data_IF_031197249061
#
_entry.id   IF_031197249061
#
_cell.length_a   1.000
_cell.length_b   1.000
_cell.length_c   1.000
_cell.angle_alpha   90.00
_cell.angle_beta   90.00
_cell.angle_gamma   90.00
#
_symmetry.space_group_name_H-M   'P 1'
#
loop_
_entity.id
_entity.type
_entity.pdbx_description
1 polymer ?
#
# COMPACT_ATOMS: atom_id res chain seq x y z
N UNK A 1 58.96 -48.47 -16.12
CA UNK A 1 59.23 -48.79 -17.26
C UNK A 1 57.80 -48.89 -18.26
N UNK A 2 58.41 -48.36 -19.68
CA UNK A 2 57.78 -48.30 -20.50
C UNK A 2 56.45 -47.85 -21.10
N UNK A 3 56.21 -46.47 -21.32
CA UNK A 3 55.60 -46.50 -22.83
C UNK A 3 54.50 -46.70 -23.11
N UNK A 4 53.42 -47.06 -23.75
CA UNK A 4 52.63 -46.84 -24.90
C UNK A 4 52.26 -45.97 -25.23
N UNK A 5 52.21 -44.82 -26.28
CA UNK A 5 51.32 -44.16 -27.33
C UNK A 5 50.45 -45.16 -27.85
N UNK A 6 49.14 -44.32 -28.23
CA UNK A 6 48.45 -44.64 -29.37
C UNK A 6 47.59 -43.75 -29.93
N UNK A 7 47.25 -42.98 -31.48
CA UNK A 7 46.57 -42.11 -31.94
C UNK A 7 45.49 -42.71 -32.39
N UNK A 8 44.52 -41.55 -32.60
CA UNK A 8 43.51 -41.65 -33.42
C UNK A 8 42.30 -41.81 -33.47
N UNK A 9 41.18 -40.81 -33.40
CA UNK A 9 41.21 -40.02 -34.76
C UNK A 9 39.62 -39.01 -34.51
N UNK A 10 39.39 -37.91 -35.44
CA UNK A 10 39.09 -36.74 -35.38
C UNK A 10 38.01 -37.37 -36.33
N UNK A 11 36.64 -36.66 -35.81
CA UNK A 11 35.48 -36.83 -36.12
C UNK A 11 34.89 -35.09 -35.51
N UNK A 12 34.84 -34.05 -36.32
CA UNK A 12 34.39 -32.94 -35.93
C UNK A 12 32.94 -33.15 -36.39
N UNK A 13 32.51 -32.23 -35.16
CA UNK A 13 30.51 -31.81 -34.97
C UNK A 13 31.03 -30.66 -34.97
N UNK A 14 30.16 -30.00 -35.96
CA UNK A 14 30.14 -28.39 -35.73
C UNK A 14 28.78 -28.49 -34.68
N UNK A 15 28.96 -28.05 -33.86
CA UNK A 15 27.72 -27.43 -33.30
C UNK A 15 27.61 -26.17 -33.06
N UNK A 16 26.60 -25.34 -34.36
CA UNK A 16 26.06 -24.21 -34.21
C UNK A 16 25.25 -23.79 -32.33
N UNK A 17 26.26 -23.03 -32.10
CA UNK A 17 25.71 -22.41 -30.91
C UNK A 17 25.08 -21.21 -31.23
N UNK A 18 23.71 -21.52 -31.77
CA UNK A 18 22.29 -20.11 -31.42
C UNK A 18 22.27 -19.66 -30.31
N UNK A 19 23.67 -18.35 -29.94
CA UNK A 19 23.36 -17.54 -28.91
C UNK A 19 22.05 -16.86 -29.20
N UNK A 20 21.11 -17.33 -28.63
CA UNK A 20 20.22 -16.37 -28.60
C UNK A 20 20.40 -15.68 -26.95
N UNK A 21 20.40 -14.11 -27.57
CA UNK A 21 20.51 -13.09 -27.16
C UNK A 21 19.02 -12.75 -26.39
N UNK A 22 18.96 -13.14 -24.88
CA UNK A 22 18.14 -12.73 -24.09
C UNK A 22 18.48 -11.48 -23.64
N UNK A 23 17.67 -10.40 -24.54
CA UNK A 23 17.95 -8.96 -24.02
C UNK A 23 16.98 -9.11 -22.81
N UNK A 24 18.02 -8.91 -21.74
CA UNK A 24 17.47 -8.71 -20.32
C UNK A 24 16.55 -7.53 -20.32
N UNK A 25 15.02 -7.53 -20.45
CA UNK A 25 14.29 -6.47 -20.15
C UNK A 25 15.40 -5.87 -18.26
N UNK A 26 15.25 -4.16 -18.91
CA UNK A 26 15.55 -4.10 -17.21
C UNK A 26 14.57 -4.17 -16.55
N UNK A 27 14.62 -4.38 -15.24
CA UNK A 27 13.74 -4.51 -14.68
C UNK A 27 13.65 -3.18 -14.05
N UNK A 28 12.75 -2.15 -14.00
CA UNK A 28 12.10 -1.30 -13.77
C UNK A 28 11.87 -1.32 -12.33
N UNK A 29 12.56 -0.92 -11.38
CA UNK A 29 12.95 -1.11 -9.83
C UNK A 29 11.99 0.39 -9.68
N UNK A 30 10.47 0.28 -9.73
CA UNK A 30 9.73 0.89 -8.79
C UNK A 30 10.00 1.41 -7.49
N UNK A 31 11.29 2.14 -7.13
CA UNK A 31 11.37 2.41 -5.69
C UNK A 31 10.03 3.10 -4.92
N UNK A 32 9.63 2.75 -3.96
CA UNK A 32 8.55 3.00 -3.35
C UNK A 32 8.44 4.39 -2.97
N UNK A 33 7.91 5.48 -3.52
CA UNK A 33 8.15 6.65 -2.91
C UNK A 33 7.98 6.91 -1.54
N UNK A 34 8.55 7.78 -1.04
CA UNK A 34 9.03 8.41 0.22
C UNK A 34 7.12 8.15 0.63
N UNK A 35 6.62 8.39 1.78
CA UNK A 35 5.37 8.38 1.47
C UNK A 35 5.33 10.21 2.31
N UNK A 36 4.08 10.51 2.05
CA UNK A 36 3.72 12.37 1.66
C UNK A 36 3.75 12.33 3.50
N UNK A 37 3.12 11.48 4.08
CA UNK A 37 2.65 11.66 5.31
C UNK A 37 3.12 9.80 6.62
N UNK A 38 3.93 10.52 7.20
CA UNK A 38 3.90 9.14 8.32
C UNK A 38 3.71 9.65 9.79
N UNK A 39 2.95 8.83 10.63
CA UNK A 39 2.54 9.36 12.20
C UNK A 39 2.22 8.24 13.00
N UNK A 40 2.85 8.11 14.50
CA UNK A 40 2.47 7.32 15.17
C UNK A 40 0.94 7.68 15.53
N UNK A 41 -0.19 6.87 15.68
CA UNK A 41 -1.36 7.53 15.85
C UNK A 41 -2.21 7.86 17.02
N UNK A 42 -1.23 7.98 18.25
CA UNK A 42 -1.01 8.77 19.52
C UNK A 42 -0.76 10.42 18.60
N UNK A 43 -0.07 10.54 17.86
CA UNK A 43 0.54 11.86 17.80
C UNK A 43 -0.61 12.82 17.00
N UNK A 44 -1.75 12.17 16.60
CA UNK A 44 -2.65 12.53 16.06
C UNK A 44 -3.95 13.68 16.65
N UNK A 45 -4.84 14.08 15.68
CA UNK A 45 -5.55 14.80 17.33
C UNK A 45 -7.01 13.55 17.40
N UNK A 46 -7.19 13.45 18.35
CA UNK A 46 -8.16 12.31 18.42
C UNK A 46 -9.12 12.99 19.11
N UNK A 47 -10.35 12.33 18.84
CA UNK A 47 -11.69 12.99 19.59
C UNK A 47 -12.81 11.97 20.02
N UNK A 48 -13.20 12.12 20.99
CA UNK A 48 -14.33 11.27 22.14
C UNK A 48 -13.75 10.04 22.41
N UNK A 49 -14.52 9.07 21.68
CA UNK A 49 -14.07 7.56 22.42
C UNK A 49 -12.87 7.14 21.45
N UNK A 50 -11.45 7.82 21.28
CA UNK A 50 -10.46 7.68 21.13
C UNK A 50 -9.25 7.87 21.97
N UNK A 51 -8.99 6.92 22.40
CA UNK A 51 -7.81 7.35 23.45
C UNK A 51 -6.43 6.80 23.48
N UNK A 52 -5.02 7.32 23.62
CA UNK A 52 -3.86 6.64 24.19
C UNK A 52 -4.03 5.52 24.95
N UNK A 53 -3.24 4.25 24.42
CA UNK A 53 -2.87 3.11 25.72
C UNK A 53 -2.05 2.41 25.16
N UNK A 54 -1.43 1.21 26.49
CA UNK A 54 -0.74 0.55 26.52
C UNK A 54 -1.51 -0.97 26.56
N UNK A 55 -2.43 -0.88 26.95
CA UNK A 55 -3.21 -2.24 27.45
C UNK A 55 -4.61 -1.77 26.99
N UNK A 56 -5.50 -2.47 26.97
CA UNK A 56 -7.15 -2.88 26.93
C UNK A 56 -7.88 -3.85 27.92
N UNK A 57 -8.75 -3.33 28.53
CA UNK A 57 -8.82 -4.34 29.72
C UNK A 57 -7.96 -5.33 30.57
N UNK A 58 -6.46 -4.64 30.90
CA UNK A 58 -5.64 -5.33 31.45
C UNK A 58 -5.17 -5.91 30.47
N UNK A 59 -5.20 -6.16 29.28
CA UNK A 59 -4.47 -7.02 28.13
C UNK A 59 -3.20 -6.45 27.86
N UNK A 60 -2.15 -6.24 28.10
CA UNK A 60 -1.30 -5.82 26.88
C UNK A 60 -1.37 -6.38 25.31
N UNK A 61 -1.10 -5.66 24.54
CA UNK A 61 -0.46 -5.68 23.44
C UNK A 61 0.72 -5.08 22.93
N UNK A 62 1.88 -5.96 23.16
CA UNK A 62 3.58 -5.61 23.02
C UNK A 62 3.31 -5.51 20.84
N UNK A 63 4.38 -4.54 20.57
CA UNK A 63 4.67 -4.93 19.81
C UNK A 63 4.43 -3.37 18.88
N UNK A 64 3.46 -2.86 19.02
CA UNK A 64 3.16 -1.33 18.36
C UNK A 64 4.73 -0.51 18.55
N UNK A 65 4.94 0.35 18.02
CA UNK A 65 5.52 1.50 18.00
C UNK A 65 5.54 2.74 18.94
N UNK A 66 6.13 3.72 18.84
CA UNK A 66 6.12 4.96 19.66
C UNK A 66 5.96 4.53 21.21
N UNK A 67 5.21 5.62 22.14
CA UNK A 67 4.79 5.11 23.56
C UNK A 67 3.18 4.52 23.59
N UNK A 68 2.65 4.82 22.85
CA UNK A 68 1.41 4.07 23.07
C UNK A 68 0.87 3.42 21.60
N UNK A 69 -0.44 3.23 21.42
CA UNK A 69 -1.40 2.79 20.78
C UNK A 69 -2.91 3.56 20.82
N UNK A 70 -3.34 3.90 19.60
CA UNK A 70 -4.90 4.46 20.08
C UNK A 70 -5.88 3.53 19.82
N UNK A 71 -6.64 3.38 21.33
CA UNK A 71 -7.70 2.47 21.20
C UNK A 71 -8.89 3.27 20.80
N UNK A 72 -9.60 2.98 20.10
CA UNK A 72 -11.00 3.77 19.09
C UNK A 72 -11.90 2.36 19.71
N UNK A 73 -13.02 3.37 20.25
CA UNK A 73 -14.40 2.85 20.48
C UNK A 73 -15.62 3.61 20.09
N UNK A 74 -17.31 3.28 19.64
CA UNK A 74 -18.00 3.76 19.29
C UNK A 74 -17.60 4.70 18.00
N UNK A 75 -17.38 5.90 18.89
CA UNK A 75 -17.44 7.08 17.51
C UNK A 75 -15.93 7.81 17.24
N UNK A 76 -14.99 6.98 18.02
CA UNK A 76 -14.21 7.54 18.53
C UNK A 76 -13.07 7.93 16.94
N UNK A 77 -12.63 9.12 16.84
CA UNK A 77 -11.77 9.34 15.18
C UNK A 77 -10.67 9.99 15.88
N UNK A 78 -9.67 9.83 14.52
CA UNK A 78 -8.26 10.59 14.61
C UNK A 78 -7.96 11.39 13.27
N UNK A 79 -7.47 12.18 13.46
CA UNK A 79 -7.49 13.50 12.49
C UNK A 79 -6.24 13.92 11.66
N UNK A 80 -5.82 14.14 10.88
CA UNK A 80 -4.48 14.93 10.61
C UNK A 80 -4.25 15.51 9.94
N UNK A 81 -4.00 16.44 9.78
CA UNK A 81 -4.30 17.30 7.88
C UNK A 81 -2.53 17.71 7.17
N UNK A 82 -3.10 17.64 5.99
CA UNK A 82 -1.80 17.71 4.85
C UNK A 82 -1.63 18.28 3.70
N UNK A 83 -0.93 18.63 3.69
CA UNK A 83 -0.55 19.84 2.07
C UNK A 83 -0.35 19.00 1.17
N UNK A 84 -0.98 18.44 0.27
CA UNK A 84 -0.93 17.97 -1.02
C UNK A 84 -0.16 18.66 -2.21
N UNK A 85 0.86 18.13 -2.44
CA UNK A 85 1.88 18.50 -3.84
C UNK A 85 1.01 18.59 -5.10
N UNK A 86 -0.38 17.64 -5.14
CA UNK A 86 -0.89 17.91 -6.73
C UNK A 86 -2.45 17.02 -5.73
N UNK A 87 -3.14 17.30 -7.29
CA UNK A 87 -4.39 16.43 -7.22
C UNK A 87 -4.20 15.31 -8.09
N UNK A 88 -4.89 14.08 -6.65
CA UNK A 88 -4.30 12.64 -7.20
C UNK A 88 -4.43 11.74 -6.47
N UNK A 89 -4.55 10.42 -6.20
CA UNK A 89 -4.91 9.52 -5.62
C UNK A 89 -3.75 8.74 -4.50
N UNK A 90 -3.96 9.13 -3.25
CA UNK A 90 -2.82 8.99 -1.92
C UNK A 90 -3.67 7.29 -1.28
N UNK A 91 -2.64 6.65 -1.69
CA UNK A 91 -2.86 5.72 -0.45
C UNK A 91 -2.90 5.09 0.82
N UNK A 92 -3.68 5.31 2.24
CA UNK A 92 -3.47 5.24 3.37
C UNK A 92 -3.27 3.96 3.69
N UNK A 93 -2.61 3.60 4.40
CA UNK A 93 -1.81 2.47 5.51
C UNK A 93 -1.94 2.72 6.81
N UNK A 94 -2.34 1.87 7.85
CA UNK A 94 -2.42 1.86 8.96
C UNK A 94 -1.70 0.26 9.53
N UNK A 95 -1.53 0.42 10.45
CA UNK A 95 -0.81 -0.68 11.33
C UNK A 95 -1.90 -0.65 12.73
N UNK A 96 -2.46 -1.83 12.79
CA UNK A 96 -3.54 -1.88 13.54
C UNK A 96 -3.84 -3.72 14.13
N UNK A 97 -4.52 -3.41 14.80
CA UNK A 97 -5.35 -5.07 15.72
C UNK A 97 -7.03 -4.49 15.64
N UNK A 98 -7.96 -5.60 15.29
CA UNK A 98 -8.85 -5.47 15.13
C UNK A 98 -9.52 -6.66 16.41
N UNK A 99 -9.23 -6.14 18.03
CA UNK A 99 -8.69 -6.68 18.86
C UNK A 99 -10.16 -7.26 19.91
N UNK A 100 -11.38 -7.13 19.01
CA UNK A 100 -12.78 -7.71 19.59
C UNK A 100 -13.07 -8.42 18.75
N UNK A 101 -13.77 -9.82 19.16
CA UNK A 101 -14.38 -11.09 18.72
C UNK A 101 -13.16 -12.05 18.84
N UNK A 102 -13.47 -13.15 18.99
CA UNK A 102 -12.91 -14.42 18.79
C UNK A 102 -12.78 -15.53 18.30
N UNK A 103 -13.63 -14.67 17.17
CA UNK A 103 -13.27 -15.96 15.67
C UNK A 103 -13.19 -14.95 14.32
N UNK A 104 -12.19 -15.32 13.57
CA UNK A 104 -11.75 -14.91 12.19
C UNK A 104 -13.12 -14.49 11.52
N UNK A 105 -14.16 -14.94 11.83
CA UNK A 105 -15.29 -14.05 10.94
C UNK A 105 -16.11 -12.85 11.49
N UNK A 106 -15.22 -12.39 12.63
CA UNK A 106 -15.62 -11.28 12.88
C UNK A 106 -15.28 -9.86 12.53
N UNK A 107 -15.99 -9.18 12.03
CA UNK A 107 -15.38 -7.90 11.52
C UNK A 107 -16.10 -6.50 11.77
N UNK A 108 -14.99 -5.37 11.87
CA UNK A 108 -15.29 -4.31 12.06
C UNK A 108 -15.64 -3.01 10.86
N UNK A 109 -16.43 -2.59 11.58
CA UNK A 109 -16.59 -1.12 10.12
C UNK A 109 -15.96 -0.03 10.61
N UNK A 110 -15.11 0.71 9.75
CA UNK A 110 -14.38 2.20 10.41
C UNK A 110 -15.11 3.05 9.02
N UNK A 111 -14.96 3.90 9.12
CA UNK A 111 -15.07 5.00 7.99
C UNK A 111 -13.64 6.19 8.06
N UNK A 112 -13.46 6.51 6.77
CA UNK A 112 -12.06 7.72 5.97
C UNK A 112 -13.14 8.70 5.84
N UNK A 113 -13.12 9.64 6.21
CA UNK A 113 -13.58 10.93 5.86
C UNK A 113 -12.67 12.01 4.95
N UNK A 114 -12.19 12.40 4.28
CA UNK A 114 -11.41 13.51 3.51
C UNK A 114 -12.26 14.74 3.32
N UNK A 115 -11.93 15.65 4.06
CA UNK A 115 -12.43 17.01 3.77
C UNK A 115 -11.31 17.96 3.02
N UNK A 116 -11.38 18.24 1.84
CA UNK A 116 -10.55 18.57 0.63
C UNK A 116 -10.04 20.09 0.53
N UNK A 117 -9.23 20.52 0.19
CA UNK A 117 -8.77 21.73 0.14
C UNK A 117 -10.55 22.65 -1.29
N UNK A 118 -11.16 22.37 -1.55
CA UNK A 118 -12.48 23.15 -2.09
C UNK A 118 -13.38 22.75 -1.31
N UNK A 119 -13.54 22.66 0.12
CA UNK A 119 -14.32 21.99 0.69
C UNK A 119 -15.34 21.04 0.88
N UNK A 120 -15.33 20.22 -0.34
CA UNK A 120 -15.92 19.14 -0.79
C UNK A 120 -15.06 18.00 0.16
N UNK A 121 -15.78 17.28 0.58
CA UNK A 121 -15.83 15.83 1.61
C UNK A 121 -16.23 14.31 0.68
N UNK A 122 -15.47 13.38 1.27
CA UNK A 122 -15.97 12.37 0.89
C UNK A 122 -15.69 11.18 1.65
N UNK A 123 -16.03 10.41 2.31
CA UNK A 123 -16.39 9.31 3.24
C UNK A 123 -16.54 8.07 2.64
N UNK A 124 -15.54 6.70 2.93
CA UNK A 124 -15.78 5.87 2.65
C UNK A 124 -15.82 4.69 3.84
N UNK A 125 -16.70 3.77 3.69
CA UNK A 125 -16.85 2.77 4.98
C UNK A 125 -15.79 1.67 4.62
N UNK A 126 -15.13 1.12 5.39
CA UNK A 126 -13.75 -0.38 5.20
C UNK A 126 -14.13 -0.63 6.28
N UNK A 127 -14.51 -1.75 5.78
CA UNK A 127 -14.50 -3.51 6.61
C UNK A 127 -12.74 -3.73 7.51
N UNK A 128 -12.63 -4.08 8.71
CA UNK A 128 -11.60 -5.00 8.75
C UNK A 128 -11.92 -6.08 9.90
N UNK A 129 -11.48 -7.25 9.33
CA UNK A 129 -11.14 -8.40 9.50
C UNK A 129 -10.33 -8.75 11.29
N UNK A 130 -11.02 -9.62 12.03
CA UNK A 130 -10.05 -9.92 12.79
C UNK A 130 -8.96 -10.43 12.83
N UNK A 131 -7.90 -10.19 14.08
CA UNK A 131 -6.59 -10.14 13.70
C UNK A 131 -6.08 -10.61 14.78
N UNK A 132 -5.12 -11.36 14.99
CA UNK A 132 -4.48 -11.62 16.39
C UNK A 132 -3.34 -11.02 16.84
N UNK A 133 -3.07 -10.41 15.75
CA UNK A 133 -1.64 -9.80 16.03
C UNK A 133 -1.69 -8.49 14.90
N UNK A 134 -0.66 -7.62 15.33
CA UNK A 134 -0.46 -6.19 14.52
C UNK A 134 0.13 -6.63 12.79
N UNK A 135 -1.47 -5.56 12.09
CA UNK A 135 -1.07 -6.23 10.92
C UNK A 135 -0.85 -4.78 9.66
N UNK A 136 -0.94 -4.57 8.99
CA UNK A 136 -0.23 -3.63 7.85
C UNK A 136 -2.13 -3.59 7.48
N UNK A 137 -2.77 -2.55 7.54
CA UNK A 137 -3.94 -3.20 6.62
C UNK A 137 -4.07 -1.24 5.31
N UNK A 138 -4.59 -2.22 4.33
CA UNK A 138 -4.54 -0.79 3.81
C UNK A 138 -5.97 -0.51 3.12
N UNK A 139 -6.22 0.68 3.97
CA UNK A 139 -7.71 1.57 3.72
C UNK A 139 -7.89 2.16 2.49
N UNK A 140 -7.08 1.65 0.82
CA UNK A 140 -7.72 2.29 -0.06
C UNK A 140 -6.91 3.30 -0.72
N UNK A 141 -6.95 3.62 -1.61
CA UNK A 141 -6.75 5.37 -2.17
C UNK A 141 -7.80 6.57 -1.66
N UNK A 142 -7.34 7.34 -1.57
CA UNK A 142 -7.78 8.28 -1.23
C UNK A 142 -7.43 9.54 -2.28
N UNK A 143 -8.65 10.16 -2.53
CA UNK A 143 -8.86 11.19 -3.68
C UNK A 143 -8.50 12.52 -3.01
N UNK A 144 -7.35 13.33 -2.80
CA UNK A 144 -6.78 14.08 -2.58
C UNK A 144 -7.04 15.77 -3.84
N UNK A 145 -7.10 16.78 -3.42
CA UNK A 145 -6.83 18.18 -4.32
C UNK A 145 -5.61 18.70 -3.48
N UNK A 146 -5.06 19.29 -4.53
CA UNK A 146 -3.47 20.20 -4.58
C UNK A 146 -3.94 21.12 -3.37
N UNK A 147 -3.39 21.43 -2.52
CA UNK A 147 -3.08 22.24 -1.02
C UNK A 147 -3.81 20.91 0.32
N UNK A 148 -4.27 22.01 1.10
CA UNK A 148 -4.61 21.04 2.54
C UNK A 148 -6.22 20.23 2.54
N UNK A 149 -5.78 19.31 2.91
CA UNK A 149 -6.84 17.99 3.11
C UNK A 149 -6.75 17.89 4.41
N UNK A 150 -8.08 17.43 4.85
CA UNK A 150 -8.18 16.95 6.48
C UNK A 150 -8.47 15.54 5.98
N UNK A 151 -8.25 14.34 6.54
CA UNK A 151 -8.33 13.05 6.61
C UNK A 151 -8.83 12.85 8.27
N UNK A 152 -9.89 12.32 8.49
CA UNK A 152 -10.81 11.85 9.64
C UNK A 152 -10.86 10.24 8.92
N UNK A 153 -10.36 9.48 10.37
CA UNK A 153 -10.93 8.00 10.24
C UNK A 153 -10.85 7.24 11.71
N UNK A 154 -11.69 6.02 11.69
CA UNK A 154 -12.41 5.89 13.20
C UNK A 154 -13.53 5.64 13.04
N UNK A 155 -14.85 6.07 14.19
CA UNK A 155 -16.03 6.06 13.96
C UNK A 155 -16.27 4.86 13.46
N UNK A 156 -18.03 4.76 13.46
CA UNK A 156 -18.46 3.16 12.88
C UNK A 156 -18.81 2.30 14.32
N UNK A 157 -18.29 1.28 13.86
CA UNK A 157 -18.36 0.55 15.03
C UNK A 157 -17.22 -0.90 14.80
N UNK A 158 -15.67 0.71 14.84
CA UNK A 158 -14.43 -0.32 14.47
C UNK A 158 -13.87 -0.07 15.92
N UNK A 159 -14.01 -1.08 16.80
CA UNK A 159 -12.97 -1.21 18.24
C UNK A 159 -11.89 -2.13 17.41
N UNK A 160 -11.40 -0.83 17.63
CA UNK A 160 -9.31 -1.53 16.79
C UNK A 160 -8.27 -0.52 17.67
N UNK A 161 -7.53 -1.17 17.24
CA UNK A 161 -6.36 -0.46 17.81
C UNK A 161 -5.50 0.35 17.25
N UNK A 162 -4.84 1.21 16.75
CA UNK A 162 -4.00 1.20 15.66
C UNK A 162 -2.80 2.46 16.31
N UNK A 163 -1.14 1.77 15.29
CA UNK A 163 -0.20 1.97 15.76
C UNK A 163 0.29 3.20 15.12
N UNK A 164 0.43 2.78 13.94
CA UNK A 164 0.83 4.03 12.72
C UNK A 164 0.33 4.07 11.52
N UNK A 165 0.40 5.13 10.94
CA UNK A 165 -0.08 4.80 9.97
C UNK A 165 1.29 5.96 8.81
N UNK A 166 0.59 5.75 7.71
CA UNK A 166 1.51 5.98 6.35
C UNK A 166 0.33 6.50 5.03
N UNK A 167 0.62 8.17 4.65
CA UNK A 167 0.09 8.15 3.28
C UNK A 167 1.01 8.42 2.32
N UNK A 168 0.76 7.48 1.33
CA UNK A 168 1.55 7.62 -0.18
C UNK A 168 0.97 7.76 -1.34
N UNK A 169 1.98 8.75 -2.40
CA UNK A 169 1.28 9.20 -3.22
C UNK A 169 1.45 7.79 -4.42
N UNK A 170 -0.22 7.48 -4.82
CA UNK A 170 -0.91 6.16 -5.87
C UNK A 170 0.53 6.46 -7.20
N UNK A 171 1.56 6.23 -7.48
CA UNK A 171 1.70 6.65 -9.17
C UNK A 171 0.65 6.37 -10.16
N UNK A 172 0.05 7.57 -11.43
CA UNK A 172 -0.29 7.82 -12.58
C UNK A 172 -0.42 6.51 -13.49
N UNK A 173 -1.68 5.35 -13.52
CA UNK A 173 -1.01 4.88 -14.36
C UNK A 173 -1.11 5.33 -15.66
N UNK A 174 0.45 4.75 -15.93
CA UNK A 174 0.98 5.37 -17.50
C UNK A 174 0.12 4.84 -18.48
N UNK A 175 -0.60 5.28 -19.00
CA UNK A 175 -1.46 4.73 -20.33
C UNK A 175 -0.55 4.79 -21.28
N UNK A 176 0.23 3.80 -21.67
CA UNK A 176 0.80 3.77 -23.00
C UNK A 176 0.06 4.54 -24.46
N UNK A 177 0.77 5.74 -24.29
CA UNK A 177 -0.10 6.72 -25.21
C UNK A 177 -0.19 5.60 -27.08
N UNK A 178 -1.66 5.05 -27.10
CA UNK A 178 -1.32 4.75 -28.67
C UNK A 178 -0.77 5.67 -29.70
N UNK A 179 0.47 4.49 -30.29
CA UNK A 179 0.70 4.97 -31.38
C UNK A 179 -0.23 4.72 -32.21
N UNK A 180 -0.91 5.50 -32.27
CA UNK A 180 -1.77 5.82 -33.85
C UNK A 180 -0.69 6.28 -35.01
N UNK A 181 -0.74 4.64 -35.10
CA UNK A 181 -0.07 4.30 -36.66
C UNK A 181 -1.25 4.76 -37.89
N UNK A 182 -0.66 5.63 -38.62
CA UNK A 182 -1.71 6.10 -39.77
C UNK A 182 -2.18 5.05 -40.10
N UNK A 183 -3.26 5.04 -40.28
CA UNK A 183 -3.81 3.96 -41.55
C UNK A 183 -3.20 4.32 -42.78
N UNK A 184 -2.81 3.63 -43.17
CA UNK A 184 -2.22 4.16 -44.72
C UNK A 184 -3.92 3.74 -45.70
N UNK A 185 -4.12 5.49 -46.16
CA UNK A 185 -5.83 4.90 -46.29
C UNK A 185 -5.31 4.49 -48.03
N UNK A 186 -4.18 3.89 -48.57
CA UNK A 186 -4.35 3.14 -49.65
C UNK A 186 -4.48 1.94 -50.22
N UNK A 187 -4.19 0.94 -48.54
CA UNK A 187 -4.60 -0.13 -48.89
C UNK A 187 -6.24 -0.72 -49.48
N UNK A 188 -5.79 -0.63 -50.94
CA UNK A 188 -6.73 -1.38 -51.34
C UNK A 188 -6.73 -2.82 -51.33
N UNK A 189 -8.04 -2.83 -51.15
CA UNK A 189 -8.43 -4.00 -51.19
C UNK A 189 -8.12 -5.18 -52.98
N UNK A 190 -7.60 -5.79 -52.75
CA UNK A 190 -7.48 -6.76 -53.84
C UNK A 190 -8.43 -8.14 -53.78
#
# INVERSE_FOLDING_TARGET
MKNFWKRLGSTGVAAALCLGMAQAVPAVVVSAADPLFSSECENLTLSNDATVATEVYGKAYPGYTGDGFVWVTNAGTMSFTIDAPETGMYRLMTRCIMYLGDTSNDIREAQVTVTRSDDSTATKTVKIAHTDDWNDFNWGDLKLTKGENTITFGGGWGYCLYDNMTLTQTPKPEYEKATDTPVDPKATKE
#
